data_IF_348498194642
#
_entry.id   IF_348498194642
#
_cell.length_a   1.000
_cell.length_b   1.000
_cell.length_c   1.000
_cell.angle_alpha   90.00
_cell.angle_beta   90.00
_cell.angle_gamma   90.00
#
_symmetry.space_group_name_H-M   'P 1'
#
loop_
_entity.id
_entity.type
_entity.pdbx_description
1 polymer ?
#
# COMPACT_ATOMS: atom_id res chain seq x y z
N UNK A 1 19.04 -35.81 10.04
CA UNK A 1 18.74 -34.53 8.95
C UNK A 1 19.94 -34.93 7.84
N UNK A 2 19.48 -34.81 6.62
CA UNK A 2 20.56 -35.26 5.33
C UNK A 2 21.68 -34.13 4.93
N UNK A 3 23.22 -33.74 5.75
CA UNK A 3 23.30 -32.27 5.39
C UNK A 3 23.45 -31.67 3.48
N UNK A 4 23.50 -32.79 3.20
CA UNK A 4 23.69 -32.73 1.47
C UNK A 4 22.58 -31.83 1.01
N UNK A 5 21.50 -31.62 1.78
CA UNK A 5 20.05 -30.89 1.56
C UNK A 5 20.32 -29.35 1.78
N UNK A 6 21.48 -29.16 2.98
CA UNK A 6 21.76 -27.88 3.42
C UNK A 6 22.46 -26.75 2.24
N UNK A 7 23.26 -28.05 2.13
CA UNK A 7 24.22 -27.42 0.54
C UNK A 7 23.30 -26.82 -0.78
N UNK A 8 22.01 -27.93 -0.93
CA UNK A 8 21.65 -27.81 -1.93
C UNK A 8 20.55 -26.36 -1.47
N UNK A 9 20.16 -25.71 -0.41
CA UNK A 9 19.61 -24.55 -0.16
C UNK A 9 19.77 -23.42 -0.29
N UNK A 10 21.91 -23.64 -0.11
CA UNK A 10 22.86 -22.00 0.19
C UNK A 10 22.98 -21.70 -1.05
N UNK A 11 22.56 -22.72 -2.56
CA UNK A 11 22.76 -22.43 -3.53
C UNK A 11 21.74 -21.45 -4.58
N UNK A 12 20.38 -21.29 -3.61
CA UNK A 12 19.36 -20.67 -4.04
C UNK A 12 18.92 -19.36 -3.89
N UNK A 13 20.29 -18.56 -2.58
CA UNK A 13 19.82 -17.74 -2.32
C UNK A 13 21.02 -16.49 -2.53
N UNK A 14 20.51 -15.75 -3.75
CA UNK A 14 20.68 -15.12 -4.44
C UNK A 14 20.39 -13.10 -3.26
N UNK A 15 21.28 -12.56 -3.20
CA UNK A 15 21.14 -12.00 -2.25
C UNK A 15 20.96 -10.55 -3.19
N UNK A 16 20.64 -10.22 -4.33
CA UNK A 16 20.02 -9.92 -5.28
C UNK A 16 18.62 -9.63 -5.49
N UNK A 17 17.60 -10.92 -5.32
CA UNK A 17 16.73 -11.83 -5.39
C UNK A 17 15.89 -10.93 -3.75
N UNK A 18 16.64 -11.52 -2.86
CA UNK A 18 16.02 -10.81 -1.32
C UNK A 18 15.99 -9.48 -1.74
N UNK A 19 16.73 -8.74 -1.81
CA UNK A 19 16.77 -6.91 -1.77
C UNK A 19 15.60 -6.60 -2.68
N UNK A 20 15.69 -7.26 -4.08
CA UNK A 20 14.26 -7.29 -5.07
C UNK A 20 12.89 -7.36 -4.06
N UNK A 21 12.82 -8.45 -3.52
CA UNK A 21 11.53 -9.20 -2.52
C UNK A 21 11.41 -8.42 -1.72
N UNK A 22 12.01 -7.62 -0.78
CA UNK A 22 12.10 -6.48 0.38
C UNK A 22 11.81 -5.46 -0.23
N UNK A 23 12.13 -5.16 -1.24
CA UNK A 23 11.57 -4.00 -2.09
C UNK A 23 10.35 -3.78 -2.44
N UNK A 24 9.94 -4.92 -3.09
CA UNK A 24 8.43 -5.40 -3.30
C UNK A 24 7.64 -5.54 -1.93
N UNK A 25 7.31 -6.06 -1.05
CA UNK A 25 7.16 -5.61 0.17
C UNK A 25 7.22 -4.95 0.73
N UNK A 26 8.08 -3.63 0.98
CA UNK A 26 8.20 -2.69 1.43
C UNK A 26 7.44 -1.58 0.83
N UNK A 27 7.07 -1.60 -0.69
CA UNK A 27 6.48 -1.07 -1.30
C UNK A 27 4.51 -0.85 -0.85
N UNK A 28 4.46 -2.48 -0.49
CA UNK A 28 3.15 -3.13 -0.28
C UNK A 28 2.37 -2.58 0.55
N UNK A 29 3.70 -2.40 1.97
CA UNK A 29 3.59 -1.72 3.59
C UNK A 29 3.33 -0.32 3.30
N UNK A 30 4.11 0.05 2.37
CA UNK A 30 3.69 1.83 2.21
C UNK A 30 2.74 2.12 1.56
N UNK A 31 1.81 1.35 0.29
CA UNK A 31 0.82 1.29 0.21
C UNK A 31 -0.50 1.50 1.00
N UNK A 32 -0.14 0.18 1.96
CA UNK A 32 -1.10 0.08 2.94
C UNK A 32 -1.67 1.61 3.98
N UNK A 33 -0.40 1.83 4.09
CA UNK A 33 -0.25 2.97 5.52
C UNK A 33 -0.99 4.23 4.29
N UNK A 34 -0.40 4.78 3.58
CA UNK A 34 -0.87 5.15 2.38
C UNK A 34 -2.33 5.38 2.19
N UNK A 35 -3.00 4.50 2.10
CA UNK A 35 -4.93 3.86 2.02
C UNK A 35 -5.38 4.52 3.62
N UNK A 36 -4.55 3.89 4.89
CA UNK A 36 -5.01 4.21 6.18
C UNK A 36 -4.80 5.73 6.11
N UNK A 37 -3.56 6.91 5.76
CA UNK A 37 -3.70 8.19 5.89
C UNK A 37 -4.19 8.45 5.50
N UNK A 38 -4.99 8.37 4.25
CA UNK A 38 -6.48 8.84 3.31
C UNK A 38 -7.49 8.54 3.92
N UNK A 39 -7.74 7.52 4.56
CA UNK A 39 -8.83 7.31 5.52
C UNK A 39 -8.95 8.36 6.58
N UNK A 40 -7.61 8.77 7.38
CA UNK A 40 -8.02 9.60 8.04
C UNK A 40 -8.19 11.30 7.80
N UNK A 41 -7.77 11.04 6.36
CA UNK A 41 -8.03 12.74 5.99
C UNK A 41 -9.07 12.84 5.40
N UNK A 42 -10.06 11.92 4.96
CA UNK A 42 -11.35 11.95 4.73
C UNK A 42 -12.29 11.72 6.10
N UNK A 43 -12.01 11.74 7.29
CA UNK A 43 -12.71 11.92 8.23
C UNK A 43 -12.70 13.01 9.13
N UNK A 44 -10.86 13.75 8.35
CA UNK A 44 -11.10 15.19 9.29
C UNK A 44 -12.17 16.02 8.49
N UNK A 45 -12.60 17.14 9.68
CA UNK A 45 -13.60 18.27 9.13
C UNK A 45 -13.06 19.13 8.16
N UNK A 46 -11.78 19.55 8.43
CA UNK A 46 -11.17 20.44 7.53
C UNK A 46 -10.84 20.49 6.31
N UNK A 47 -11.05 19.33 5.88
CA UNK A 47 -10.82 18.46 4.84
C UNK A 47 -12.03 18.82 3.42
N UNK A 48 -11.60 19.30 2.91
CA UNK A 48 -12.95 20.00 1.65
C UNK A 48 -13.82 18.54 1.10
N UNK A 49 -14.92 18.94 0.74
CA UNK A 49 -15.63 17.75 0.19
C UNK A 49 -15.26 17.51 -1.04
N UNK A 50 -15.16 18.16 -1.97
CA UNK A 50 -14.44 17.81 -3.45
C UNK A 50 -13.08 16.74 -2.88
N UNK A 51 -12.22 17.28 -2.02
CA UNK A 51 -11.48 16.05 -1.84
C UNK A 51 -11.50 14.86 -0.80
N UNK A 52 -12.76 14.76 0.37
CA UNK A 52 -13.43 13.73 0.77
C UNK A 52 -13.79 12.91 -0.70
N UNK A 53 -14.25 13.24 -1.23
CA UNK A 53 -14.84 12.68 -2.33
C UNK A 53 -14.21 11.99 -3.65
N UNK A 54 -13.38 12.33 -3.44
CA UNK A 54 -11.93 12.22 -4.29
C UNK A 54 -11.30 10.94 -3.60
N UNK A 55 -10.68 11.01 -1.94
CA UNK A 55 -9.99 10.25 -1.04
C UNK A 55 -11.42 8.59 -1.49
N UNK A 56 -12.45 9.16 -1.07
CA UNK A 56 -13.64 8.40 -0.97
C UNK A 56 -14.22 7.34 -1.93
N UNK A 57 -13.70 7.77 -3.17
CA UNK A 57 -13.98 6.71 -4.83
C UNK A 57 -12.37 6.05 -4.69
N UNK A 58 -11.68 6.53 -4.51
CA UNK A 58 -10.03 5.94 -4.64
C UNK A 58 -10.42 4.66 -2.77
N UNK A 59 -10.55 5.20 -2.05
CA UNK A 59 -10.55 3.96 -1.01
C UNK A 59 -11.95 3.03 -1.41
N UNK A 60 -12.64 3.44 -2.03
CA UNK A 60 -14.35 2.92 -2.53
C UNK A 60 -13.60 1.61 -3.30
N UNK A 61 -12.47 2.19 -4.62
CA UNK A 61 -12.57 1.14 -5.38
C UNK A 61 -11.43 0.41 -4.97
N UNK A 62 -10.65 0.06 -3.95
CA UNK A 62 -10.06 -0.78 -2.79
C UNK A 62 -10.84 -1.27 -2.48
N UNK A 63 -11.97 -0.91 -1.54
CA UNK A 63 -12.72 -2.07 -1.16
C UNK A 63 -13.93 -2.73 -1.47
N UNK A 64 -14.34 -2.15 -2.64
CA UNK A 64 -15.16 -2.44 -3.73
C UNK A 64 -14.90 -4.15 -3.58
N UNK A 65 -15.32 -5.58 -3.78
CA UNK A 65 -15.08 -6.56 -3.76
C UNK A 65 -14.37 -6.33 -5.63
N UNK A 66 -12.98 -6.79 -5.65
CA UNK A 66 -12.47 -7.50 -6.91
C UNK A 66 -13.33 -7.56 -7.97
N UNK A 67 -14.39 -6.81 -8.75
CA UNK A 67 -15.77 -7.25 -8.76
C UNK A 67 -16.07 -7.28 -10.60
N UNK A 68 -14.80 -6.97 -10.71
CA UNK A 68 -15.48 -7.95 -12.62
C UNK A 68 -14.11 -8.13 -13.39
N UNK A 69 -13.06 -9.01 -12.77
CA UNK A 69 -11.98 -8.97 -13.67
C UNK A 69 -11.29 -10.25 -13.16
N UNK A 70 -11.96 -11.95 -14.08
CA UNK A 70 -11.26 -13.13 -13.77
C UNK A 70 -9.94 -13.22 -13.04
N UNK A 71 -10.00 -14.33 -12.24
CA UNK A 71 -8.90 -14.43 -11.13
C UNK A 71 -7.73 -14.59 -12.33
N UNK A 72 -7.36 -14.46 -13.50
CA UNK A 72 -6.16 -14.97 -14.28
C UNK A 72 -5.33 -13.58 -14.87
N UNK A 73 -6.37 -12.26 -14.19
CA UNK A 73 -5.62 -10.70 -14.19
C UNK A 73 -4.70 -10.52 -13.10
N UNK A 74 -5.05 -10.72 -11.83
CA UNK A 74 -5.21 -10.13 -10.53
C UNK A 74 -3.41 -9.61 -10.20
N UNK A 75 -2.81 -10.68 -11.24
CA UNK A 75 -1.08 -9.95 -11.40
C UNK A 75 -1.03 -8.35 -11.61
N UNK A 76 -1.83 -7.78 -12.22
CA UNK A 76 -1.88 -6.55 -12.94
C UNK A 76 -2.96 -5.41 -12.36
N UNK A 77 -3.82 -5.95 -11.07
CA UNK A 77 -4.69 -5.00 -10.45
C UNK A 77 -3.72 -4.06 -9.54
N UNK A 78 -2.57 -4.45 -8.73
CA UNK A 78 -2.06 -3.90 -7.95
C UNK A 78 -1.17 -2.41 -8.58
N UNK A 79 -0.86 -2.59 -9.65
CA UNK A 79 -0.48 -1.30 -10.23
C UNK A 79 -1.58 -0.21 -10.36
N UNK A 80 -2.77 -0.53 -10.85
CA UNK A 80 -3.87 0.50 -11.03
C UNK A 80 -4.33 0.78 -9.57
N UNK A 81 -4.40 -0.31 -8.42
CA UNK A 81 -4.67 0.51 -7.07
C UNK A 81 -3.97 1.36 -6.32
N UNK A 82 -2.41 0.84 -6.73
CA UNK A 82 -1.04 2.19 -7.02
C UNK A 82 -1.34 3.52 -7.22
N UNK A 83 -1.78 3.34 -8.61
CA UNK A 83 -1.95 4.44 -9.38
C UNK A 83 -2.73 5.62 -8.87
N UNK A 84 -4.38 4.96 -8.59
CA UNK A 84 -5.69 5.53 -8.30
C UNK A 84 -5.28 5.99 -6.31
N UNK A 85 -4.42 4.98 -5.69
CA UNK A 85 -4.01 5.69 -4.42
C UNK A 85 -3.43 7.18 -4.57
N UNK A 86 -2.27 6.59 -5.46
CA UNK A 86 -1.34 7.71 -5.48
C UNK A 86 -1.68 8.99 -6.21
N UNK A 87 -3.13 9.31 -7.14
CA UNK A 87 -3.36 10.36 -7.65
C UNK A 87 -3.96 11.07 -6.12
N UNK A 88 -5.27 10.20 -5.23
CA UNK A 88 -5.93 10.68 -4.31
C UNK A 88 -4.98 11.31 -3.38
N UNK A 89 -3.83 10.53 -2.78
CA UNK A 89 -2.94 11.29 -2.35
C UNK A 89 -2.22 12.78 -2.71
N UNK A 90 -2.03 12.66 -3.65
CA UNK A 90 -1.68 13.92 -4.84
C UNK A 90 -2.41 14.63 -4.47
N UNK A 91 -3.89 14.67 -4.68
CA UNK A 91 -5.00 15.71 -4.18
C UNK A 91 -5.36 15.98 -3.31
N UNK A 92 -5.49 15.41 -2.25
CA UNK A 92 -5.49 15.39 -0.87
C UNK A 92 -3.85 16.11 -0.03
N UNK A 93 -3.01 16.12 -0.73
CA UNK A 93 -1.33 15.92 -0.32
C UNK A 93 -1.49 17.15 0.64
N UNK A 94 -2.52 18.82 0.44
CA UNK A 94 -2.33 19.74 1.12
C UNK A 94 -3.16 19.88 2.15
N UNK A 95 -4.08 18.59 2.44
CA UNK A 95 -4.98 18.36 3.36
C UNK A 95 -4.79 17.12 4.67
N UNK A 96 -3.47 16.68 3.61
CA UNK A 96 -2.90 15.53 4.91
C UNK A 96 -2.10 16.11 6.29
N UNK A 97 -2.52 16.13 7.21
CA UNK A 97 -1.88 16.62 8.46
C UNK A 97 -0.87 15.79 8.90
N UNK A 98 0.24 16.04 9.74
CA UNK A 98 0.80 14.82 10.14
C UNK A 98 0.31 14.03 11.28
N UNK A 99 -1.07 14.78 11.67
CA UNK A 99 -1.59 13.87 12.87
C UNK A 99 -2.67 12.41 11.89
N UNK A 100 -2.66 12.87 10.47
CA UNK A 100 -3.29 11.21 9.69
C UNK A 100 -2.57 10.37 9.66
N UNK A 101 -0.89 11.36 9.39
CA UNK A 101 0.61 10.40 8.98
C UNK A 101 0.39 9.57 10.31
N UNK A 102 0.80 9.93 11.74
CA UNK A 102 0.22 9.63 13.02
C UNK A 102 -0.39 8.24 13.16
N UNK A 103 -1.58 8.86 13.27
CA UNK A 103 -2.88 7.83 13.34
C UNK A 103 -2.49 6.61 12.48
N UNK A 104 -2.40 6.65 11.11
CA UNK A 104 -1.88 6.18 10.22
C UNK A 104 -0.86 4.43 10.58
N UNK A 105 0.35 5.07 11.51
CA UNK A 105 1.31 4.19 11.67
C UNK A 105 1.13 4.04 12.69
N UNK A 106 0.16 4.06 14.03
CA UNK A 106 -0.64 3.92 15.04
C UNK A 106 -1.08 2.47 14.78
N UNK A 107 -1.90 2.54 13.96
CA UNK A 107 -2.79 1.76 13.23
C UNK A 107 -2.39 0.28 12.53
N UNK A 108 -1.79 1.28 11.98
CA UNK A 108 -0.76 0.22 10.78
C UNK A 108 0.99 0.63 10.81
N UNK A 109 1.50 -0.17 12.19
CA UNK A 109 3.06 0.44 12.22
C UNK A 109 4.00 -0.19 11.22
N UNK A 110 3.64 -0.91 10.28
CA UNK A 110 4.77 -1.36 9.37
C UNK A 110 4.49 -0.40 8.20
N UNK A 111 5.80 0.05 7.23
CA UNK A 111 6.02 0.67 5.88
C UNK A 111 5.90 2.18 6.16
N UNK A 112 6.27 2.64 7.16
CA UNK A 112 6.39 3.72 7.65
C UNK A 112 8.65 4.12 7.57
N UNK A 113 9.00 4.69 6.51
CA UNK A 113 10.06 5.17 6.23
C UNK A 113 10.15 6.04 7.58
N UNK A 114 11.47 5.03 8.38
CA UNK A 114 12.33 5.92 9.01
C UNK A 114 13.51 6.27 8.57
#
# INVERSE_FOLDING_TARGET
MNPLKIIKYGKFFSESRFVVFLGRYGKKLAFVQQAVTLFFCLRDEDTPKYVKAVIAGALGYLVLPIDIVPDTIAVLGWLDDMAVLGIAYKVANRYIKTSHQQQAKKFFPFGGNG
#
